data_IF_279144595372
#
_entry.id   IF_279144595372
#
_cell.length_a   1.000
_cell.length_b   1.000
_cell.length_c   1.000
_cell.angle_alpha   90.00
_cell.angle_beta   90.00
_cell.angle_gamma   90.00
#
_symmetry.space_group_name_H-M   'P 1'
#
loop_
_entity.id
_entity.type
_entity.pdbx_description
1 polymer ?
#
# COMPACT_ATOMS: atom_id res chain seq x y z
N UNK A 1 40.46 -46.70 -1.76
CA UNK A 1 39.42 -47.69 -1.87
C UNK A 1 38.37 -47.81 -1.50
N UNK A 2 37.38 -47.83 -2.23
CA UNK A 2 36.36 -48.06 -1.80
C UNK A 2 35.16 -46.51 -2.28
N UNK A 3 34.89 -46.10 -3.36
CA UNK A 3 34.12 -46.71 -4.55
C UNK A 3 32.81 -47.49 -3.99
N UNK A 4 31.40 -47.36 -4.12
CA UNK A 4 30.33 -48.21 -4.58
C UNK A 4 29.41 -46.66 -4.19
N UNK A 5 28.95 -46.28 -5.29
CA UNK A 5 27.86 -47.23 -6.28
C UNK A 5 26.50 -47.50 -6.30
N UNK A 6 25.48 -46.38 -6.69
CA UNK A 6 24.36 -46.66 -6.76
C UNK A 6 23.37 -45.25 -7.57
N UNK A 7 23.36 -45.06 -8.76
CA UNK A 7 22.33 -45.41 -9.36
C UNK A 7 21.07 -45.34 -8.75
N UNK A 8 20.22 -44.86 -9.68
CA UNK A 8 18.76 -44.24 -9.54
C UNK A 8 17.67 -43.41 -10.51
N UNK A 9 17.76 -43.84 -11.60
CA UNK A 9 17.04 -43.15 -12.69
C UNK A 9 15.72 -43.02 -12.22
N UNK A 10 14.85 -42.09 -12.43
CA UNK A 10 13.23 -41.83 -13.36
C UNK A 10 12.99 -40.53 -12.67
N UNK A 11 13.24 -40.33 -14.18
CA UNK A 11 12.03 -40.42 -15.36
C UNK A 11 10.76 -39.58 -14.82
N UNK A 12 10.60 -38.77 -14.74
CA UNK A 12 8.87 -37.26 -14.40
C UNK A 12 9.02 -36.52 -15.26
N UNK A 13 8.92 -36.57 -16.54
CA UNK A 13 8.67 -35.66 -17.44
C UNK A 13 6.86 -35.78 -16.92
N UNK A 14 6.84 -33.98 -16.33
CA UNK A 14 5.34 -33.71 -16.97
C UNK A 14 5.35 -31.93 -17.14
N UNK A 15 5.28 -31.84 -18.11
CA UNK A 15 5.17 -30.95 -19.09
C UNK A 15 4.47 -29.84 -18.13
N UNK A 16 4.51 -28.26 -18.70
CA UNK A 16 4.10 -27.63 -18.64
C UNK A 16 2.53 -27.21 -19.67
N UNK A 17 1.60 -27.35 -18.86
CA UNK A 17 0.29 -27.31 -19.40
C UNK A 17 0.31 -25.32 -19.52
N UNK A 18 0.27 -25.28 -21.20
CA UNK A 18 0.12 -23.77 -21.92
C UNK A 18 -1.52 -23.69 -21.72
N UNK A 19 -1.78 -22.87 -20.62
CA UNK A 19 -3.62 -22.29 -20.39
C UNK A 19 -3.76 -20.61 -21.26
N UNK A 20 -3.89 -20.85 -22.23
CA UNK A 20 -4.69 -19.21 -23.60
C UNK A 20 -5.62 -20.09 -23.44
N UNK A 21 -6.68 -19.11 -23.44
CA UNK A 21 -7.12 -17.93 -23.63
C UNK A 21 -8.58 -17.46 -23.21
N UNK A 22 -8.14 -16.26 -22.38
CA UNK A 22 -9.78 -15.37 -22.46
C UNK A 22 -9.36 -13.88 -22.82
N UNK A 23 -10.31 -13.67 -23.60
CA UNK A 23 -10.42 -12.07 -23.86
C UNK A 23 -12.34 -12.29 -24.55
N UNK A 24 -12.98 -11.80 -23.39
CA UNK A 24 -14.16 -10.61 -24.25
C UNK A 24 -14.07 -10.15 -22.73
N UNK A 25 -14.06 -8.94 -22.75
CA UNK A 25 -15.61 -7.79 -23.80
C UNK A 25 -15.56 -6.08 -23.35
N UNK A 26 -15.17 -5.62 -24.33
CA UNK A 26 -15.53 -4.19 -24.29
C UNK A 26 -16.75 -3.83 -23.99
N UNK A 27 -17.10 -2.83 -23.03
CA UNK A 27 -18.42 -1.71 -23.10
C UNK A 27 -17.74 -0.58 -22.73
N UNK A 28 -18.02 0.19 -23.84
CA UNK A 28 -18.40 1.83 -24.14
C UNK A 28 -19.10 2.18 -23.54
N UNK A 29 -18.61 3.13 -22.55
CA UNK A 29 -19.67 4.23 -22.51
C UNK A 29 -19.77 5.44 -23.37
N UNK A 30 -20.52 5.48 -24.49
CA UNK A 30 -20.69 6.67 -25.18
C UNK A 30 -21.59 7.81 -24.93
N UNK A 31 -20.48 8.81 -24.10
CA UNK A 31 -21.17 9.87 -23.50
C UNK A 31 -20.74 11.25 -24.14
N UNK A 32 -20.99 11.58 -25.53
CA UNK A 32 -20.64 13.02 -25.64
C UNK A 32 -21.59 13.51 -25.49
N UNK A 33 -21.19 14.77 -24.05
CA UNK A 33 -22.70 15.84 -23.81
C UNK A 33 -21.18 16.93 -23.76
N UNK A 34 -21.43 17.56 -24.70
CA UNK A 34 -20.52 18.84 -24.82
C UNK A 34 -21.66 19.63 -24.30
N UNK A 35 -21.11 19.99 -22.73
CA UNK A 35 -22.02 21.24 -21.75
C UNK A 35 -21.06 22.64 -21.31
N UNK A 36 -21.36 23.55 -22.35
CA UNK A 36 -20.82 24.71 -21.96
C UNK A 36 -20.12 25.12 -21.07
N UNK A 37 -19.11 26.03 -21.69
CA UNK A 37 -18.28 26.97 -20.49
C UNK A 37 -19.32 27.53 -19.68
N UNK A 38 -19.09 26.83 -18.43
CA UNK A 38 -20.07 27.50 -16.89
C UNK A 38 -19.15 28.64 -16.81
N UNK A 39 -20.16 30.01 -16.52
CA UNK A 39 -19.45 31.05 -16.05
C UNK A 39 -18.58 31.16 -15.05
N UNK A 40 -17.51 31.53 -15.09
CA UNK A 40 -16.33 31.66 -14.38
C UNK A 40 -16.53 32.15 -13.27
N UNK A 41 -18.02 31.85 -12.10
CA UNK A 41 -17.19 32.28 -10.99
C UNK A 41 -16.31 32.38 -10.47
N UNK A 42 -16.29 33.53 -9.36
CA UNK A 42 -14.91 33.51 -8.70
C UNK A 42 -13.80 33.24 -8.51
N UNK A 43 -12.83 33.30 -9.14
CA UNK A 43 -11.58 32.46 -8.34
C UNK A 43 -11.59 31.83 -7.16
N UNK A 44 -12.23 29.97 -7.51
CA UNK A 44 -11.66 29.51 -6.08
C UNK A 44 -10.31 29.54 -5.75
N UNK A 45 -9.61 30.01 -6.09
CA UNK A 45 -7.74 30.04 -6.20
C UNK A 45 -6.81 30.60 -4.62
N UNK A 46 -7.69 30.22 -3.47
CA UNK A 46 -7.40 30.46 -2.06
C UNK A 46 -7.81 29.24 -1.42
N UNK A 47 -7.66 27.99 -1.54
CA UNK A 47 -8.26 27.30 -0.65
C UNK A 47 -6.89 26.07 -0.24
N UNK A 48 -6.09 26.67 -0.93
CA UNK A 48 -4.90 25.71 -0.88
C UNK A 48 -3.53 25.57 0.64
N UNK A 49 -4.01 26.92 1.14
CA UNK A 49 -3.46 27.15 2.20
C UNK A 49 -3.75 27.24 3.81
N UNK A 50 -5.18 26.78 4.03
CA UNK A 50 -5.68 27.25 5.38
C UNK A 50 -5.45 25.34 6.02
N UNK A 51 -4.25 25.10 5.38
CA UNK A 51 -3.92 23.95 6.77
C UNK A 51 -3.88 24.99 8.63
N UNK A 52 -4.32 24.80 9.26
CA UNK A 52 -3.59 25.38 10.64
C UNK A 52 -2.31 24.80 11.09
N UNK A 53 -1.37 25.71 11.14
CA UNK A 53 0.00 25.48 11.87
C UNK A 53 0.17 24.13 12.67
N UNK A 54 -0.73 23.83 13.58
CA UNK A 54 -0.66 22.47 14.35
C UNK A 54 -1.08 21.57 13.58
N UNK A 55 -2.05 21.49 12.53
CA UNK A 55 -2.50 20.49 11.75
C UNK A 55 -1.37 19.93 11.03
N UNK A 56 -0.66 21.17 10.24
CA UNK A 56 1.11 20.95 9.56
C UNK A 56 1.83 19.98 10.46
N UNK A 57 1.88 20.50 11.76
CA UNK A 57 3.27 20.27 12.64
C UNK A 57 2.94 18.57 12.70
N UNK A 58 1.54 18.08 13.48
CA UNK A 58 1.37 16.94 13.70
C UNK A 58 1.41 15.91 12.45
N UNK A 59 0.70 16.32 11.39
CA UNK A 59 0.98 15.57 9.79
C UNK A 59 2.60 15.65 9.55
N UNK A 60 3.50 16.54 9.80
CA UNK A 60 4.76 16.36 9.55
C UNK A 60 5.47 15.39 10.13
N UNK A 61 4.87 15.01 11.47
CA UNK A 61 5.71 14.56 12.96
C UNK A 61 4.89 12.83 12.55
N UNK A 62 3.64 12.83 11.89
CA UNK A 62 3.66 11.63 11.44
C UNK A 62 4.20 10.92 10.59
N UNK A 63 4.37 11.53 9.42
CA UNK A 63 4.61 11.23 7.97
C UNK A 63 6.61 10.95 8.19
N UNK A 64 6.87 11.23 9.28
CA UNK A 64 8.35 11.26 9.89
C UNK A 64 8.37 10.39 10.44
N UNK A 65 7.50 9.54 11.20
CA UNK A 65 7.16 8.51 12.41
C UNK A 65 7.06 7.36 11.46
N UNK A 66 6.37 7.52 10.18
CA UNK A 66 5.99 7.09 8.79
C UNK A 66 7.61 6.30 7.97
N UNK A 67 8.27 7.25 8.04
CA UNK A 67 9.11 7.07 7.40
C UNK A 67 10.49 6.65 8.08
N UNK A 68 10.72 7.01 9.43
CA UNK A 68 11.63 6.24 10.19
C UNK A 68 11.18 4.51 10.67
N UNK A 69 9.82 4.13 10.30
CA UNK A 69 9.54 2.94 10.81
C UNK A 69 8.67 2.72 12.09
N UNK A 70 8.91 4.08 13.29
CA UNK A 70 8.21 4.19 14.40
C UNK A 70 6.80 4.51 14.45
N UNK A 71 6.25 3.61 14.91
CA UNK A 71 5.10 3.26 15.08
C UNK A 71 4.85 4.18 15.88
N UNK A 72 5.04 3.79 17.62
CA UNK A 72 5.25 4.45 18.95
C UNK A 72 5.19 6.68 18.26
N UNK A 73 5.94 7.42 17.55
CA UNK A 73 5.62 8.42 17.39
C UNK A 73 4.64 8.73 15.93
N UNK A 74 4.45 7.72 15.38
CA UNK A 74 2.80 8.32 14.72
C UNK A 74 1.55 7.90 15.33
N UNK A 75 1.74 7.05 16.60
CA UNK A 75 0.70 6.71 17.72
C UNK A 75 0.83 8.20 18.45
N UNK A 76 1.77 8.72 19.07
CA UNK A 76 1.68 9.49 19.94
C UNK A 76 1.82 11.29 19.09
N UNK A 77 1.96 10.95 17.50
CA UNK A 77 1.56 12.46 17.26
C UNK A 77 -0.18 12.75 16.70
N UNK A 78 -0.39 11.22 16.61
CA UNK A 78 -1.81 11.11 16.34
C UNK A 78 -2.84 11.56 17.64
N UNK A 79 -2.37 11.14 18.57
CA UNK A 79 -2.85 11.45 19.98
C UNK A 79 -3.03 12.38 20.21
N UNK A 80 -1.46 13.35 19.77
CA UNK A 80 -1.48 14.94 20.32
C UNK A 80 -2.67 15.13 19.39
N UNK A 81 -2.63 15.22 18.20
CA UNK A 81 -3.76 15.98 17.46
C UNK A 81 -5.46 15.85 18.02
N UNK A 82 -5.27 14.40 17.95
CA UNK A 82 -6.78 14.50 18.87
C UNK A 82 -6.85 15.24 19.84
N UNK A 83 -5.86 15.27 21.02
CA UNK A 83 -5.97 16.22 22.48
C UNK A 83 -6.18 17.57 22.03
N UNK A 84 -5.07 18.07 20.66
CA UNK A 84 -5.24 19.35 20.52
C UNK A 84 -6.58 19.73 19.67
N UNK A 85 -7.81 18.63 19.26
CA UNK A 85 -9.25 18.87 18.38
C UNK A 85 -8.73 19.62 16.70
N UNK A 86 -7.78 19.10 16.78
CA UNK A 86 -6.68 19.33 15.22
C UNK A 86 -7.43 18.42 14.54
N UNK A 87 -8.37 18.62 13.59
CA UNK A 87 -8.84 17.83 12.15
C UNK A 87 -7.70 16.96 11.28
N UNK A 88 -7.53 15.89 11.40
CA UNK A 88 -6.32 15.65 10.56
C UNK A 88 -7.52 15.04 8.92
N UNK A 89 -7.16 15.15 7.77
CA UNK A 89 -7.70 14.69 6.91
C UNK A 89 -8.16 13.21 7.08
N UNK A 90 -9.26 12.74 6.73
CA UNK A 90 -9.39 11.29 6.38
C UNK A 90 -8.67 10.55 5.47
N UNK A 91 -8.31 11.10 4.42
CA UNK A 91 -7.62 10.17 3.15
C UNK A 91 -6.25 10.23 3.87
N UNK A 92 -5.53 10.79 4.77
CA UNK A 92 -4.58 10.83 5.20
C UNK A 92 -4.56 9.88 6.51
N UNK A 93 -5.80 9.86 6.88
CA UNK A 93 -5.85 8.87 7.98
C UNK A 93 -6.09 7.41 7.77
N UNK A 94 -6.71 7.01 6.27
CA UNK A 94 -6.48 5.81 5.99
C UNK A 94 -4.89 5.56 5.30
N UNK A 95 -4.28 6.48 4.92
CA UNK A 95 -3.03 6.35 4.66
C UNK A 95 -2.16 5.79 5.86
N UNK A 96 -2.10 6.15 6.78
CA UNK A 96 -1.62 6.12 8.29
C UNK A 96 -2.40 4.86 8.45
N UNK A 97 -3.37 4.44 8.11
CA UNK A 97 -3.78 2.68 8.67
C UNK A 97 -3.35 2.18 7.86
N UNK A 98 -3.16 2.07 6.44
CA UNK A 98 -2.61 1.18 5.89
C UNK A 98 -1.26 1.12 5.79
N UNK A 99 -0.40 1.94 5.94
CA UNK A 99 1.01 1.33 6.96
C UNK A 99 1.02 0.94 8.16
N UNK A 100 0.57 1.31 9.06
CA UNK A 100 0.56 0.24 10.12
C UNK A 100 0.19 -1.10 10.09
N UNK A 101 -0.92 -1.57 9.05
CA UNK A 101 -1.35 -2.91 9.06
C UNK A 101 -0.31 -3.36 8.22
N UNK A 102 0.43 -2.45 7.21
CA UNK A 102 1.54 -3.25 6.96
C UNK A 102 2.72 -3.53 7.59
N UNK A 103 3.06 -2.61 8.34
CA UNK A 103 4.32 -3.26 9.30
C UNK A 103 3.32 -4.05 10.47
N UNK A 104 2.23 -4.72 10.81
CA UNK A 104 1.51 -5.31 11.62
C UNK A 104 1.97 -6.96 10.83
N UNK A 105 1.27 -6.80 9.46
CA UNK A 105 1.76 -8.09 8.51
C UNK A 105 3.21 -8.60 8.86
N UNK A 106 4.55 -7.41 8.63
CA UNK A 106 5.76 -7.70 8.61
C UNK A 106 6.23 -8.69 9.67
N UNK A 107 5.25 -8.55 11.11
CA UNK A 107 5.80 -8.96 12.11
C UNK A 107 4.95 -10.51 12.41
N UNK A 108 4.55 -11.36 11.60
CA UNK A 108 4.31 -12.52 10.79
C UNK A 108 5.33 -12.95 11.00
N UNK A 109 6.33 -14.43 12.12
CA UNK A 109 7.05 -14.90 11.38
C UNK A 109 7.27 -15.26 10.12
N UNK A 110 7.57 -15.31 8.67
CA UNK A 110 7.93 -16.17 7.95
C UNK A 110 9.17 -17.78 8.42
N UNK A 111 8.36 -17.88 9.42
CA UNK A 111 9.36 -19.44 10.17
C UNK A 111 8.92 -20.20 8.88
N UNK A 112 8.34 -20.02 7.61
CA UNK A 112 8.01 -21.61 6.74
C UNK A 112 8.70 -21.43 5.77
N UNK A 113 9.42 -20.30 5.41
CA UNK A 113 10.28 -20.15 4.35
C UNK A 113 11.60 -21.28 3.52
N UNK A 114 12.20 -21.18 5.25
CA UNK A 114 13.95 -21.33 5.51
C UNK A 114 13.79 -23.34 4.78
N UNK A 115 13.17 -24.04 5.23
CA UNK A 115 12.72 -25.63 5.53
C UNK A 115 12.92 -25.86 3.79
N UNK A 116 12.48 -25.26 2.56
CA UNK A 116 12.62 -26.16 1.36
C UNK A 116 13.71 -25.48 0.19
N UNK A 117 14.98 -25.52 1.23
CA UNK A 117 16.63 -25.22 0.26
C UNK A 117 16.98 -26.49 0.72
N UNK A 118 17.11 -27.37 1.28
CA UNK A 118 18.03 -28.29 2.38
C UNK A 118 17.46 -29.90 1.60
N UNK A 119 16.99 -30.06 0.44
CA UNK A 119 16.90 -31.40 -0.48
C UNK A 119 17.15 -31.40 -1.91
#
# INVERSE_FOLDING_TARGET
>A
MHQMAQQGLMAGIRGPMLAMPTMPQMPYPAASVASAPRPQGPCAGAASNAQSEPQRMYMMQIVAGMQNGDIGTVAAALSGAVRAAVSIPDAFLATVKQWMDSRQQSALPQQQQQQQQQQ
#
